data_IF_725561328556
#
_entry.id   IF_725561328556
#
_cell.length_a   1.000
_cell.length_b   1.000
_cell.length_c   1.000
_cell.angle_alpha   90.00
_cell.angle_beta   90.00
_cell.angle_gamma   90.00
#
_symmetry.space_group_name_H-M   'P 1'
#
loop_
_entity.id
_entity.type
_entity.pdbx_description
1 polymer ?
#
# COMPACT_ATOMS: atom_id res chain seq x y z
N UNK A 1 5.56 8.87 0.88
CA UNK A 1 5.33 7.77 0.43
C UNK A 1 3.55 7.34 0.03
N UNK A 2 3.03 7.25 -1.25
CA UNK A 2 1.65 7.05 -1.38
C UNK A 2 1.25 5.71 -1.77
N UNK A 3 -0.12 5.80 -2.01
CA UNK A 3 -0.52 4.80 -2.44
C UNK A 3 -2.25 4.42 -3.03
N UNK A 4 -3.02 3.84 -3.74
CA UNK A 4 -3.82 4.19 -4.60
C UNK A 4 -4.76 3.10 -3.87
N UNK A 5 -6.39 3.16 -3.37
CA UNK A 5 -6.84 2.68 -3.05
C UNK A 5 -8.40 2.78 -3.54
N UNK A 6 -9.00 2.01 -4.13
CA UNK A 6 -10.59 2.11 -4.61
C UNK A 6 -11.57 2.70 -3.49
N UNK A 7 -11.38 2.92 -2.36
CA UNK A 7 -12.97 3.07 -1.60
C UNK A 7 -12.38 4.52 -0.39
N UNK A 8 -11.34 4.27 0.33
CA UNK A 8 -10.69 4.97 1.11
C UNK A 8 -10.73 6.61 0.66
N UNK A 9 -10.53 7.22 1.76
CA UNK A 9 -10.64 8.57 1.51
C UNK A 9 -9.07 8.98 1.04
N UNK A 10 -8.95 10.05 0.03
CA UNK A 10 -7.82 10.67 0.06
C UNK A 10 -7.35 11.21 1.31
N UNK A 11 -6.26 11.28 1.46
CA UNK A 11 -5.32 11.46 2.70
C UNK A 11 -5.51 10.63 3.51
N UNK A 12 -5.97 9.10 3.58
CA UNK A 12 -5.78 8.75 4.66
C UNK A 12 -4.79 7.52 5.14
N UNK A 13 -4.06 7.63 6.01
CA UNK A 13 -3.02 7.31 6.47
C UNK A 13 -3.45 5.57 6.49
N UNK A 14 -2.73 5.24 6.00
CA UNK A 14 -2.27 3.43 5.94
C UNK A 14 -0.99 2.80 6.95
N UNK A 15 -0.81 2.38 7.66
CA UNK A 15 0.26 1.74 7.99
C UNK A 15 0.64 0.19 7.37
N UNK A 16 1.50 0.37 6.16
CA UNK A 16 1.38 -1.27 5.52
C UNK A 16 2.79 -1.74 6.03
N UNK A 17 2.52 -3.18 5.96
CA UNK A 17 3.28 -3.98 6.73
C UNK A 17 4.29 -5.14 5.35
N UNK A 18 5.22 -5.68 4.82
CA UNK A 18 5.40 -7.24 4.27
C UNK A 18 5.80 -8.25 4.97
N UNK A 19 4.73 -8.83 5.02
CA UNK A 19 4.91 -9.94 6.16
C UNK A 19 6.43 -10.41 5.94
N UNK A 20 6.59 -11.03 4.79
CA UNK A 20 7.82 -11.34 4.26
C UNK A 20 9.38 -10.91 4.66
N UNK A 21 9.01 -9.72 4.92
CA UNK A 21 10.36 -8.93 5.40
C UNK A 21 9.86 -8.11 7.16
N UNK A 22 8.91 -8.08 7.09
CA UNK A 22 9.08 -7.62 8.65
C UNK A 22 8.54 -6.12 8.59
N UNK A 23 9.06 -5.19 7.49
CA UNK A 23 9.11 -4.16 6.94
C UNK A 23 7.97 -3.41 7.03
N UNK A 24 7.44 -2.18 7.38
CA UNK A 24 6.65 -1.61 7.42
C UNK A 24 6.52 0.25 7.00
N UNK A 25 5.15 0.63 6.33
CA UNK A 25 5.53 1.79 5.49
C UNK A 25 4.24 2.82 6.01
N UNK A 26 4.52 4.41 6.08
CA UNK A 26 2.89 4.49 6.85
C UNK A 26 3.27 5.11 4.91
N UNK A 27 1.62 5.08 4.13
CA UNK A 27 1.68 5.80 3.33
C UNK A 27 0.22 6.63 2.92
N UNK A 28 -0.29 7.39 1.83
CA UNK A 28 -1.07 8.48 2.08
C UNK A 28 -1.80 7.82 1.00
N UNK A 29 -3.09 7.94 0.77
CA UNK A 29 -4.09 7.66 -0.14
C UNK A 29 -4.74 8.78 -1.20
N UNK A 30 -3.88 8.57 -2.29
CA UNK A 30 -3.77 9.50 -3.15
C UNK A 30 -4.64 9.47 -4.66
N UNK A 31 -4.88 8.39 -4.88
CA UNK A 31 -4.93 7.98 -5.78
C UNK A 31 -6.72 7.08 -5.80
N UNK A 32 -7.02 6.54 -6.85
CA UNK A 32 -8.51 5.39 -7.03
C UNK A 32 -7.61 4.65 -7.87
N UNK A 33 -7.94 3.29 -7.53
CA UNK A 33 -7.90 2.10 -8.21
C UNK A 33 -6.70 1.34 -6.88
N UNK A 34 -6.17 -0.17 -6.94
CA UNK A 34 -6.23 -0.57 -8.60
C UNK A 34 -7.56 -1.40 -8.58
N UNK A 35 -7.90 -1.56 -10.43
CA UNK A 35 -8.51 -1.77 -10.73
C UNK A 35 -8.99 -3.61 -10.97
N UNK A 36 -7.61 -3.71 -10.75
CA UNK A 36 -7.85 -5.46 -11.22
C UNK A 36 -8.15 -6.00 -10.20
N UNK A 37 -8.53 -7.63 -10.26
CA UNK A 37 -9.48 -8.09 -9.80
C UNK A 37 -8.22 -8.90 -8.59
N UNK A 38 -8.69 -8.99 -7.58
CA UNK A 38 -7.22 -9.22 -6.37
C UNK A 38 -6.52 -8.77 -5.58
N UNK A 39 -6.27 -7.29 -6.55
CA UNK A 39 -5.94 -6.06 -5.67
C UNK A 39 -6.89 -4.88 -5.16
N UNK A 40 -6.01 -4.91 -3.71
CA UNK A 40 -6.87 -4.28 -3.34
C UNK A 40 -6.00 -2.75 -2.99
N UNK A 41 -4.63 -2.63 -2.87
CA UNK A 41 -4.51 -1.52 -2.63
C UNK A 41 -2.69 -1.62 -3.87
N UNK A 42 -2.23 -0.45 -4.46
CA UNK A 42 -1.43 -0.42 -5.15
C UNK A 42 -0.70 1.26 -4.66
N UNK A 43 1.06 0.48 -4.24
CA UNK A 43 1.77 1.54 -3.62
C UNK A 43 2.97 2.24 -4.38
N UNK A 44 3.09 3.27 -4.47
CA UNK A 44 4.19 3.61 -5.04
C UNK A 44 5.35 3.06 -4.83
N UNK A 45 6.12 3.27 -6.06
CA UNK A 45 7.24 2.69 -6.21
C UNK A 45 8.24 2.67 -5.21
N UNK A 46 8.61 4.03 -4.43
CA UNK A 46 8.93 4.44 -2.94
C UNK A 46 8.72 3.17 -1.76
N UNK A 47 7.52 3.52 -2.05
CA UNK A 47 6.56 3.05 -0.29
C UNK A 47 6.80 1.35 -0.51
N UNK A 48 6.91 0.68 -1.98
CA UNK A 48 6.96 -1.01 -2.11
C UNK A 48 8.72 -1.23 -1.77
N UNK A 49 9.37 0.07 -2.39
CA UNK A 49 11.08 -0.31 -2.21
C UNK A 49 10.75 -0.13 -0.41
N UNK A 50 10.71 0.56 0.39
CA UNK A 50 10.59 0.76 1.87
C UNK A 50 10.43 -0.25 2.36
N UNK A 51 9.43 -1.21 1.84
CA UNK A 51 9.23 -2.58 2.70
C UNK A 51 9.87 -3.42 1.73
N UNK A 52 10.54 -4.09 1.17
CA UNK A 52 11.27 -4.57 0.20
C UNK A 52 10.48 -5.65 -0.34
N UNK A 53 9.28 -5.23 -1.17
CA UNK A 53 8.19 -5.38 -1.88
C UNK A 53 9.00 -5.25 -3.51
N UNK A 54 9.09 -6.67 -4.08
CA UNK A 54 9.70 -6.76 -5.48
C UNK A 54 8.13 -6.76 -6.82
N UNK A 55 7.24 -7.51 -6.23
CA UNK A 55 6.35 -7.95 -6.90
C UNK A 55 5.29 -7.87 -6.08
N UNK A 56 4.17 -8.71 -6.86
CA UNK A 56 2.65 -8.77 -6.45
C UNK A 56 2.59 -9.18 -5.41
N UNK A 57 2.41 -9.05 -4.03
CA UNK A 57 1.93 -10.02 -2.89
C UNK A 57 1.25 -9.43 -2.04
N UNK A 58 0.39 -9.98 -0.70
CA UNK A 58 0.18 -9.51 -0.03
C UNK A 58 0.62 -8.78 1.34
N UNK A 59 -0.42 -8.03 1.54
CA UNK A 59 0.06 -7.41 2.41
C UNK A 59 -0.34 -6.45 3.82
N UNK A 60 -0.06 -6.54 4.83
CA UNK A 60 -0.96 -6.31 6.27
C UNK A 60 -1.16 -4.48 5.84
N UNK A 61 -2.51 -4.42 6.45
CA UNK A 61 -2.77 -3.00 6.24
C UNK A 61 -3.17 -2.93 7.55
N UNK A 62 -3.20 -1.18 8.72
CA UNK A 62 -3.78 -0.89 9.50
C UNK A 62 -3.90 0.74 9.29
N UNK A 63 -4.47 1.41 9.84
CA UNK A 63 -4.37 2.76 9.74
C UNK A 63 -3.62 3.37 10.90
N UNK A 64 -3.00 4.32 10.51
CA UNK A 64 -1.45 5.20 11.02
C UNK A 64 -2.30 5.37 12.75
#
# INVERSE_FOLDING_TARGET
MTAAHRSLAFGTCILVGNPKTGKKVAVRVNDRGPFTPGVALDLSSGAARAIGMRSRQSVTMSRC
#
